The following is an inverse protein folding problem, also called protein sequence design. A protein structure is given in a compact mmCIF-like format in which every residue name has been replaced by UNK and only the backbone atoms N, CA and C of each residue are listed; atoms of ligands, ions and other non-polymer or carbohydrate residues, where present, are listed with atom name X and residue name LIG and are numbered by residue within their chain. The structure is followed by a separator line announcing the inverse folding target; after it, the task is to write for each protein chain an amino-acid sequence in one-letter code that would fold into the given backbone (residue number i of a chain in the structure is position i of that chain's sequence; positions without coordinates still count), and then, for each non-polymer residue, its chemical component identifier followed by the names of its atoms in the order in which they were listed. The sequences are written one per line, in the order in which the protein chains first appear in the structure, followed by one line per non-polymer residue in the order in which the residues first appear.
data_IF_786947276766
#
_entry.id   IF_786947276766
#
_cell.length_a   1.000
_cell.length_b   1.000
_cell.length_c   1.000
_cell.angle_alpha   90.00
_cell.angle_beta   90.00
_cell.angle_gamma   90.00
#
_symmetry.space_group_name_H-M   'P 1'
#
loop_
_entity.id
_entity.type
_entity.pdbx_description
1 polymer ?
#
# COMPACT_ATOMS: atom_id res chain seq x y z
N UNK A 1 22.43 12.08 -16.52
CA UNK A 1 21.37 10.81 -16.45
C UNK A 1 22.10 9.49 -16.36
N UNK A 2 21.69 9.08 -14.89
CA UNK A 2 21.92 7.82 -14.88
C UNK A 2 21.33 6.60 -15.48
N UNK A 3 21.91 6.03 -16.07
CA UNK A 3 21.72 4.85 -17.36
C UNK A 3 19.90 3.83 -16.89
N UNK A 4 19.06 3.84 -17.56
CA UNK A 4 17.79 3.43 -17.04
C UNK A 4 17.90 2.38 -16.70
N UNK A 5 18.22 1.35 -15.94
CA UNK A 5 18.52 0.45 -15.09
C UNK A 5 16.70 -0.55 -15.72
N UNK A 6 17.01 -1.59 -15.95
CA UNK A 6 15.60 -1.95 -16.38
C UNK A 6 15.07 -3.49 -15.22
N UNK A 7 14.42 -3.46 -15.40
CA UNK A 7 13.64 -4.52 -14.06
C UNK A 7 13.69 -3.75 -12.54
N UNK A 8 13.66 -2.90 -12.51
CA UNK A 8 14.17 -2.05 -11.06
C UNK A 8 13.82 -2.38 -10.16
N UNK A 9 14.12 -3.41 -8.50
CA UNK A 9 13.38 -3.86 -7.71
C UNK A 9 12.88 -3.09 -6.86
N UNK A 10 11.76 -3.34 -6.04
CA UNK A 10 11.77 -2.21 -4.84
C UNK A 10 10.46 -2.90 -3.95
N UNK A 11 10.04 -2.49 -2.97
CA UNK A 11 9.49 -3.48 -2.15
C UNK A 11 8.08 -2.66 -2.14
N UNK A 12 6.61 -2.79 -1.41
CA UNK A 12 5.74 -1.91 -1.51
C UNK A 12 5.60 -0.65 -0.36
N UNK A 13 5.82 -1.43 0.89
CA UNK A 13 5.84 -0.67 1.49
C UNK A 13 6.27 -0.51 2.98
N UNK A 14 5.40 -1.54 3.91
CA UNK A 14 5.54 -2.07 5.02
C UNK A 14 6.56 -3.15 5.37
N UNK A 15 7.70 -3.00 5.87
CA UNK A 15 8.34 -4.27 6.60
C UNK A 15 7.84 -4.66 7.78
N UNK A 16 8.30 -6.02 8.32
CA UNK A 16 8.10 -6.86 9.47
C UNK A 16 8.07 -6.32 10.42
N UNK A 17 7.65 -5.52 11.51
CA UNK A 17 8.12 -4.83 13.23
C UNK A 17 9.11 -5.76 14.08
N UNK A 18 10.29 -5.42 14.75
CA UNK A 18 10.86 -6.04 15.06
C UNK A 18 9.77 -6.08 16.69
N UNK A 19 10.21 -7.32 17.67
CA UNK A 19 9.61 -7.29 18.85
C UNK A 19 9.76 -6.37 19.87
N UNK A 20 10.84 -5.88 19.85
CA UNK A 20 11.30 -4.55 20.80
C UNK A 20 10.58 -3.00 20.15
N UNK A 21 10.00 -3.01 18.68
CA UNK A 21 9.08 -1.97 18.32
C UNK A 21 7.87 -2.17 18.59
N UNK A 22 7.61 -3.41 18.71
CA UNK A 22 5.99 -3.41 18.86
C UNK A 22 5.88 -3.18 20.57
N UNK A 23 6.65 -3.37 20.90
CA UNK A 23 6.69 -3.53 22.43
C UNK A 23 6.67 -1.97 22.70
N UNK A 24 7.65 -0.82 22.63
CA UNK A 24 7.82 0.63 22.19
C UNK A 24 6.42 0.60 21.62
N UNK A 25 5.83 0.60 20.96
CA UNK A 25 4.29 0.97 20.29
C UNK A 25 3.20 1.08 21.34
N UNK A 26 3.52 -0.05 21.78
CA UNK A 26 2.57 -0.74 22.90
C UNK A 26 2.50 0.46 24.48
N UNK A 27 4.01 0.38 24.71
CA UNK A 27 4.05 0.95 25.85
C UNK A 27 3.75 2.29 25.37
N UNK A 28 3.79 3.16 24.51
CA UNK A 28 3.76 4.20 23.61
C UNK A 28 2.11 4.34 23.92
N UNK A 29 1.59 3.77 23.09
CA UNK A 29 -0.48 3.63 23.58
C UNK A 29 -0.66 4.10 24.93
N UNK A 30 -0.16 3.19 25.55
CA UNK A 30 -0.33 3.08 26.88
C UNK A 30 0.17 4.43 27.97
N UNK A 31 0.51 5.35 27.08
CA UNK A 31 1.03 6.83 27.95
C UNK A 31 2.37 6.71 27.90
N UNK A 32 3.18 6.10 27.54
CA UNK A 32 4.70 5.87 27.51
C UNK A 32 4.99 7.36 27.31
N UNK A 33 6.45 7.24 27.10
CA UNK A 33 7.26 8.43 26.18
C UNK A 33 7.33 8.50 25.03
N UNK A 34 6.72 9.08 24.10
CA UNK A 34 7.16 9.60 22.34
C UNK A 34 8.66 9.52 22.20
N UNK A 35 9.23 10.23 23.33
CA UNK A 35 10.94 10.49 22.44
C UNK A 35 11.26 8.97 22.86
N UNK A 36 10.89 7.81 23.60
CA UNK A 36 11.90 7.09 23.92
C UNK A 36 11.28 6.01 22.63
N UNK A 37 9.47 6.17 22.27
CA UNK A 37 9.10 5.22 20.94
C UNK A 37 9.90 6.07 19.94
N UNK A 38 10.18 7.00 19.91
CA UNK A 38 10.77 7.50 18.40
C UNK A 38 12.82 7.11 18.16
N UNK A 39 13.20 7.01 19.63
CA UNK A 39 14.23 6.29 19.84
C UNK A 39 14.55 4.98 19.45
N UNK A 40 13.75 4.23 19.64
CA UNK A 40 13.46 2.30 19.32
C UNK A 40 13.07 2.49 17.76
N UNK A 41 12.26 3.47 17.08
CA UNK A 41 11.89 3.66 16.03
C UNK A 41 12.90 3.94 15.13
N UNK A 42 13.63 5.14 15.20
CA UNK A 42 14.84 4.97 14.69
C UNK A 42 15.26 4.14 14.14
N UNK A 43 16.02 3.41 15.26
CA UNK A 43 16.33 1.90 15.13
C UNK A 43 16.09 1.03 14.40
N UNK A 44 15.21 0.85 14.12
CA UNK A 44 14.01 0.30 13.33
C UNK A 44 14.22 0.47 12.01
N UNK A 45 13.82 1.52 11.53
CA UNK A 45 14.22 2.12 10.33
C UNK A 45 15.21 2.31 9.47
N UNK A 46 16.68 2.60 10.52
CA UNK A 46 17.82 1.88 10.26
C UNK A 46 17.91 0.51 9.81
N UNK A 47 17.63 -0.55 10.49
CA UNK A 47 17.63 -1.95 10.57
C UNK A 47 16.57 -2.08 9.31
N UNK A 48 15.63 -1.43 8.84
CA UNK A 48 15.35 -2.18 7.54
C UNK A 48 15.26 -1.49 6.67
N UNK A 49 16.14 -0.36 6.67
CA UNK A 49 16.95 -0.18 5.34
C UNK A 49 17.99 -0.64 4.80
N UNK A 50 19.20 -0.69 5.78
CA UNK A 50 19.83 -1.97 6.09
C UNK A 50 19.59 -3.05 5.31
N UNK A 51 18.78 -3.98 5.99
CA UNK A 51 18.21 -5.43 5.32
C UNK A 51 17.84 -5.22 3.74
N UNK A 52 16.80 -4.32 3.23
CA UNK A 52 16.60 -3.96 1.80
C UNK A 52 17.99 -3.72 1.54
N UNK A 53 18.84 -2.97 1.71
CA UNK A 53 19.79 -2.71 0.90
C UNK A 53 21.26 -3.84 0.60
N UNK A 54 21.23 -4.54 1.75
CA UNK A 54 21.95 -5.71 1.52
C UNK A 54 21.23 -6.83 0.92
N UNK A 55 19.79 -6.85 0.73
CA UNK A 55 19.01 -7.80 -0.23
C UNK A 55 19.55 -7.06 -1.37
N UNK A 56 19.94 -6.00 -1.89
CA UNK A 56 19.86 -5.50 -3.50
C UNK A 56 18.88 -4.70 -3.55
N UNK A 57 18.09 -4.28 -2.75
CA UNK A 57 17.19 -3.00 -3.55
C UNK A 57 16.84 -2.04 -3.72
N UNK A 58 16.51 -1.66 -5.41
CA UNK A 58 16.90 -0.62 -6.03
C UNK A 58 16.33 0.65 -5.11
N UNK A 59 15.03 -0.04 -4.94
CA UNK A 59 14.09 1.57 -4.27
C UNK A 59 13.99 0.84 -2.93
N UNK A 60 14.42 1.60 -1.85
CA UNK A 60 13.71 0.85 -0.31
C UNK A 60 12.30 1.97 -0.18
N UNK A 61 11.80 1.73 0.62
CA UNK A 61 11.15 2.24 1.78
C UNK A 61 11.54 2.49 3.25
N UNK A 62 11.31 3.22 3.78
CA UNK A 62 11.50 3.66 5.69
C UNK A 62 11.06 1.91 6.12
N UNK A 63 9.87 1.22 5.39
CA UNK A 63 8.90 -0.06 5.80
C UNK A 63 8.46 0.29 7.09
N UNK A 64 7.56 1.51 6.83
CA UNK A 64 6.53 2.38 7.56
C UNK A 64 6.67 1.75 8.79
N UNK A 65 7.84 2.06 9.75
CA UNK A 65 8.13 1.70 11.11
C UNK A 65 7.81 2.06 11.94
N UNK A 66 7.53 3.54 11.99
CA UNK A 66 6.90 4.55 12.85
C UNK A 66 5.19 4.06 12.63
N UNK A 67 4.58 3.50 11.89
CA UNK A 67 2.89 3.65 12.00
C UNK A 67 2.56 2.14 12.41
N UNK A 68 1.20 2.44 13.00
CA UNK A 68 0.68 1.19 13.33
C UNK A 68 0.32 0.28 12.41
N UNK A 69 -0.20 0.69 11.26
CA UNK A 69 -0.32 0.37 10.26
C UNK A 69 -0.33 1.52 8.52
N UNK A 70 -0.50 1.06 7.44
CA UNK A 70 -0.39 1.76 6.51
C UNK A 70 -1.32 3.12 6.21
N UNK A 71 -2.55 3.55 7.01
CA UNK A 71 -3.29 4.12 6.92
C UNK A 71 -4.29 4.70 8.09
N UNK A 72 -4.42 4.73 9.10
CA UNK A 72 -4.42 4.86 10.78
C UNK A 72 -3.49 5.76 11.23
N UNK A 73 -2.38 5.30 10.90
CA UNK A 73 -1.41 6.25 11.31
C UNK A 73 -1.55 8.24 11.11
N UNK A 74 -2.27 8.54 10.44
CA UNK A 74 -2.90 9.53 9.97
C UNK A 74 -3.45 10.96 10.81
N UNK A 75 -3.99 9.71 12.15
CA UNK A 75 -4.49 10.62 13.40
C UNK A 75 -3.45 10.92 13.60
N UNK A 76 -2.32 10.56 13.93
CA UNK A 76 -1.11 11.43 14.66
C UNK A 76 -1.04 12.53 13.89
N UNK A 77 -1.40 13.28 12.84
CA UNK A 77 -0.56 13.75 11.74
C UNK A 77 -1.96 14.88 11.61
N UNK A 78 -2.66 14.34 11.63
CA UNK A 78 -3.81 15.31 10.93
C UNK A 78 -5.22 15.52 12.56
N UNK A 79 -5.44 16.85 12.76
CA UNK A 79 -6.71 17.08 13.92
C UNK A 79 -8.10 16.37 13.11
N UNK A 80 -9.18 16.39 14.17
CA UNK A 80 -10.50 16.38 13.41
C UNK A 80 -10.96 15.06 13.41
N UNK A 81 -9.39 14.19 13.39
CA UNK A 81 -10.17 12.48 13.48
C UNK A 81 -9.72 11.87 15.58
N UNK A 82 -10.46 10.26 15.08
CA UNK A 82 -10.35 10.07 16.05
C UNK A 82 -10.11 7.88 15.92
N UNK A 83 -9.25 7.71 16.75
CA UNK A 83 -8.83 6.63 16.25
C UNK A 83 -9.72 5.81 17.00
N UNK A 84 -10.70 4.87 16.30
CA UNK A 84 -11.67 3.92 16.74
C UNK A 84 -11.26 2.49 16.28
N UNK A 85 -11.71 1.05 17.53
CA UNK A 85 -11.36 0.18 16.87
C UNK A 85 -12.82 -0.26 16.35
N UNK A 86 -12.62 -1.03 15.67
CA UNK A 86 -13.85 -1.69 15.12
C UNK A 86 -14.70 -2.21 15.64
N UNK A 87 -14.39 -2.94 17.09
CA UNK A 87 -15.40 -2.99 18.11
C UNK A 87 -16.26 -1.92 18.66
N UNK A 88 -16.05 -0.70 18.51
CA UNK A 88 -16.50 0.52 18.85
C UNK A 88 -17.24 0.85 17.97
N UNK A 89 -16.81 0.83 16.88
CA UNK A 89 -18.20 0.87 15.65
C UNK A 89 -19.08 0.37 15.41
N UNK A 90 -19.03 -0.83 15.93
CA UNK A 90 -20.36 -1.86 16.10
C UNK A 90 -21.56 -1.01 16.95
N UNK A 91 -21.21 -0.53 17.72
CA UNK A 91 -22.42 0.12 18.11
C UNK A 91 -23.13 1.30 17.84
N UNK A 92 -22.41 1.70 16.78
CA UNK A 92 -23.42 2.75 15.72
C UNK A 92 -23.71 2.04 14.88
N UNK A 93 -23.70 0.74 14.22
CA UNK A 93 -24.17 -0.23 13.52
C UNK A 93 -25.33 -0.79 13.52
N UNK A 94 -26.68 -0.83 12.49
CA UNK A 94 -27.90 -1.45 12.51
C UNK A 94 -27.56 -3.02 12.40
N UNK A 95 -26.71 -3.71 11.80
CA UNK A 95 -26.59 -5.12 12.31
C UNK A 95 -25.81 -5.91 13.05
N UNK A 96 -25.52 -5.87 13.81
CA UNK A 96 -24.25 -5.97 14.70
C UNK A 96 -23.57 -7.28 14.90
N UNK A 97 -24.64 -8.15 14.75
CA UNK A 97 -24.54 -9.43 14.63
C UNK A 97 -23.86 -10.33 13.34
N UNK A 98 -24.45 -9.87 12.25
CA UNK A 98 -23.71 -9.79 11.18
C UNK A 98 -22.73 -9.03 10.69
N UNK A 99 -21.94 -8.12 11.17
CA UNK A 99 -20.95 -7.52 11.59
C UNK A 99 -20.20 -8.93 11.70
N UNK A 100 -20.15 -8.90 13.13
CA UNK A 100 -19.22 -10.09 13.96
C UNK A 100 -19.05 -11.33 13.41
N UNK A 101 -19.76 -11.68 12.47
CA UNK A 101 -19.63 -12.68 11.88
C UNK A 101 -18.94 -12.86 10.72
N UNK A 102 -18.81 -11.96 9.76
CA UNK A 102 -18.23 -11.03 8.83
C UNK A 102 -17.07 -10.78 9.35
N UNK A 103 -16.47 -10.23 10.27
CA UNK A 103 -15.18 -10.26 11.20
C UNK A 103 -14.57 -11.70 11.28
N UNK A 104 -15.15 -12.12 11.66
CA UNK A 104 -14.60 -13.55 11.99
C UNK A 104 -14.51 -14.47 11.00
N UNK A 105 -15.79 -14.91 9.76
CA UNK A 105 -15.35 -14.91 8.61
C UNK A 105 -14.27 -14.92 8.03
N UNK A 106 -13.88 -13.48 8.02
CA UNK A 106 -12.10 -13.16 7.51
C UNK A 106 -10.90 -12.87 8.35
N UNK A 107 -11.17 -13.98 9.29
CA UNK A 107 -10.24 -13.84 9.80
C UNK A 107 -9.15 -12.65 10.52
N UNK A 108 -10.56 -11.62 10.74
CA UNK A 108 -10.09 -10.78 11.34
C UNK A 108 -10.61 -9.93 12.56
N UNK A 109 -9.50 -10.08 13.65
CA UNK A 109 -9.96 -9.74 15.11
C UNK A 109 -10.20 -8.35 15.27
N UNK A 110 -11.73 -8.22 16.14
CA UNK A 110 -12.17 -6.36 15.90
C UNK A 110 -11.66 -5.70 16.97
N UNK A 111 -11.12 -5.89 17.59
CA UNK A 111 -10.14 -5.33 18.55
C UNK A 111 -8.91 -4.85 18.11
N UNK A 112 -7.86 -5.39 16.96
CA UNK A 112 -6.97 -5.70 16.37
C UNK A 112 -6.53 -4.08 15.29
N UNK A 113 -8.06 -3.85 14.96
CA UNK A 113 -8.05 -2.90 13.98
C UNK A 113 -8.86 -1.91 13.96
N UNK A 114 -7.98 -0.72 13.94
CA UNK A 114 -8.69 0.96 14.40
C UNK A 114 -8.32 1.26 12.93
N UNK A 115 -9.72 2.12 12.74
CA UNK A 115 -9.92 2.96 11.63
C UNK A 115 -9.95 4.48 12.36
N UNK A 116 -9.65 5.28 11.51
CA UNK A 116 -8.99 6.94 11.52
C UNK A 116 -10.47 7.01 10.98
N UNK A 117 -11.31 7.72 12.22
CA UNK A 117 -12.69 8.00 11.83
C UNK A 117 -12.63 9.39 11.89
N UNK A 118 -13.25 10.44 11.37
CA UNK A 118 -13.69 11.57 11.29
C UNK A 118 -14.62 12.15 12.21
N UNK A 119 -14.63 12.55 13.08
CA UNK A 119 -15.38 13.35 13.95
C UNK A 119 -15.47 15.17 14.14
N UNK A 120 -14.33 15.66 13.83
CA UNK A 120 -14.11 17.39 13.43
C UNK A 120 -13.97 17.11 12.23
N UNK A 121 -13.70 18.92 11.63
CA UNK A 121 -13.28 19.07 10.65
C UNK A 121 -11.64 19.11 10.75
N UNK A 122 -11.53 18.35 9.80
CA UNK A 122 -9.65 18.02 9.41
C UNK A 122 -8.57 19.18 9.29
N UNK A 123 -7.68 19.12 10.36
CA UNK A 123 -6.57 19.85 10.34
C UNK A 123 -5.16 19.62 10.37
N UNK A 124 -4.71 20.26 9.67
CA UNK A 124 -3.47 19.43 9.89
C UNK A 124 -2.50 20.16 10.99
N UNK A 125 -1.93 19.37 11.49
CA UNK A 125 -0.95 19.34 12.41
C UNK A 125 0.45 19.41 12.19
N UNK A 126 0.94 18.26 11.18
CA UNK A 126 2.36 18.14 10.52
C UNK A 126 1.87 17.39 8.91
N UNK A 127 3.16 17.44 8.58
CA UNK A 127 3.09 16.50 7.33
C UNK A 127 2.59 14.63 7.70
N UNK A 128 2.32 14.32 6.31
CA UNK A 128 1.84 12.97 6.86
C UNK A 128 3.58 12.36 7.13
N UNK A 129 4.08 12.13 5.71
CA UNK A 129 5.88 11.50 6.10
C UNK A 129 6.54 12.23 5.82
N UNK A 130 6.87 13.35 5.96
CA UNK A 130 8.19 14.35 5.73
C UNK A 130 8.92 14.12 6.97
N UNK A 131 8.67 13.72 8.13
CA UNK A 131 9.42 13.87 8.55
C UNK A 131 10.43 12.29 8.62
N UNK A 132 9.51 11.39 8.46
CA UNK A 132 9.93 10.26 7.75
C UNK A 132 10.77 9.99 6.88
N UNK A 133 10.44 10.43 5.86
CA UNK A 133 11.36 11.61 4.81
C UNK A 133 12.30 11.63 5.57
N UNK A 134 12.34 13.06 5.90
CA UNK A 134 13.67 13.30 6.61
C UNK A 134 14.62 12.84 7.51
N UNK A 135 14.14 11.56 8.09
CA UNK A 135 14.93 10.74 8.82
C UNK A 135 15.85 9.28 7.83
N UNK A 136 15.26 8.71 7.17
CA UNK A 136 15.19 8.03 6.22
C UNK A 136 16.33 8.52 5.09
N UNK A 137 16.23 9.66 4.69
CA UNK A 137 17.65 10.26 3.74
C UNK A 137 18.89 10.55 4.52
N UNK A 138 18.89 10.22 5.71
CA UNK A 138 20.23 10.34 6.40
C UNK A 138 20.61 8.93 6.20
N UNK A 139 19.80 8.08 6.40
CA UNK A 139 20.43 6.58 6.69
C UNK A 139 20.59 5.93 5.38
N UNK A 140 20.17 6.05 4.16
CA UNK A 140 20.45 5.83 3.14
C UNK A 140 20.78 6.28 1.16
N UNK A 141 21.44 6.07 0.58
CA UNK A 141 21.86 6.98 -0.57
C UNK A 141 20.70 6.67 -2.15
N UNK A 142 20.15 5.96 -1.58
CA UNK A 142 19.02 5.02 -2.68
C UNK A 142 17.93 6.15 -2.87
N UNK A 143 17.31 6.34 -4.21
CA UNK A 143 16.37 7.05 -4.10
C UNK A 143 15.20 6.28 -3.44
N UNK A 144 14.29 6.95 -2.38
CA UNK A 144 13.10 6.42 -1.28
C UNK A 144 11.98 6.23 -2.26
N UNK A 145 11.07 5.14 -1.90
CA UNK A 145 9.53 5.40 -2.07
C UNK A 145 8.80 5.44 -1.08
N UNK A 146 7.81 6.11 -1.00
CA UNK A 146 6.91 6.72 0.03
C UNK A 146 5.65 6.17 0.16
N UNK A 147 4.94 5.57 0.48
CA UNK A 147 3.87 4.83 0.11
C UNK A 147 3.17 5.96 1.52
N UNK A 148 1.85 6.34 0.67
CA UNK A 148 0.67 6.81 1.29
C UNK A 148 -0.31 6.09 1.23
N UNK A 149 -1.33 6.56 2.13
CA UNK A 149 -3.38 6.14 2.09
C UNK A 149 -3.47 6.75 0.58
N UNK A 150 -4.22 6.06 0.09
CA UNK A 150 -5.29 6.69 -1.37
C UNK A 150 -5.86 7.55 -1.00
N UNK A 151 -6.28 8.36 -1.83
CA UNK A 151 -7.29 9.71 -1.74
C UNK A 151 -9.05 9.05 -1.05
N UNK A 152 -9.15 7.91 -2.06
CA UNK A 152 -10.69 7.17 -2.09
C UNK A 152 -10.39 6.56 -0.70
N UNK A 153 -9.35 5.28 -0.91
CA UNK A 153 -9.17 5.31 0.68
C UNK A 153 -9.41 5.68 1.98
N UNK A 154 -8.76 6.60 1.77
CA UNK A 154 -8.55 7.60 2.94
C UNK A 154 -9.75 8.24 3.43
N UNK A 155 -10.44 8.42 2.75
CA UNK A 155 -12.16 9.23 2.35
C UNK A 155 -13.29 8.19 3.29
N UNK A 156 -12.98 6.68 2.04
CA UNK A 156 -14.26 5.69 2.28
C UNK A 156 -13.58 4.83 4.11
N UNK A 157 -12.37 5.15 4.85
CA UNK A 157 -11.92 4.43 5.73
C UNK A 157 -12.30 5.24 7.20
N UNK A 158 -12.18 6.73 6.57
CA UNK A 158 -12.18 7.94 7.56
C UNK A 158 -14.07 8.44 8.08
N UNK A 159 -14.81 8.09 6.58
CA UNK A 159 -15.96 8.32 7.05
C UNK A 159 -17.12 7.22 7.26
N UNK A 160 -18.00 7.72 8.51
CA UNK A 160 -18.60 6.77 9.12
C UNK A 160 -20.04 7.52 9.62
N UNK A 161 -20.86 6.85 9.01
CA UNK A 161 -22.15 7.50 9.48
C UNK A 161 -22.97 7.63 10.53
N UNK A 162 -23.49 8.22 11.14
CA UNK A 162 -23.88 8.32 12.51
C UNK A 162 -22.65 9.14 13.46
N UNK A 163 -21.90 9.27 12.83
CA UNK A 163 -20.35 10.46 13.09
C UNK A 163 -20.30 11.18 12.73
N UNK A 164 -19.53 10.78 11.18
CA UNK A 164 -18.74 11.53 10.61
C UNK A 164 -19.91 12.31 9.92
N UNK A 165 -21.15 12.29 9.99
CA UNK A 165 -21.94 12.97 8.65
C UNK A 165 -22.55 14.22 9.45
N UNK A 166 -21.85 14.80 10.64
CA UNK A 166 -22.30 15.91 11.68
C UNK A 166 -21.17 17.24 10.90
N UNK A 167 -20.46 16.49 10.27
CA UNK A 167 -19.14 17.51 10.13
C UNK A 167 -19.31 17.90 8.67
N UNK A 168 -19.03 16.47 7.96
CA UNK A 168 -19.08 16.00 6.49
C UNK A 168 -21.10 15.38 6.17
N UNK A 169 -21.20 16.19 5.48
CA UNK A 169 -22.87 15.36 5.27
C UNK A 169 -22.67 14.25 4.35
N UNK A 170 -21.46 14.30 3.47
CA UNK A 170 -21.62 12.99 2.73
C UNK A 170 -19.66 12.76 2.13
N UNK A 171 -19.86 11.66 1.92
CA UNK A 171 -18.02 11.28 2.45
C UNK A 171 -17.06 12.13 0.93
N UNK A 172 -18.36 12.58 0.24
CA UNK A 172 -17.69 13.53 -1.17
C UNK A 172 -16.91 14.65 -0.49
N UNK A 173 -17.87 15.61 0.55
CA UNK A 173 -17.13 16.79 1.30
C UNK A 173 -16.41 16.29 1.95
N UNK A 174 -16.20 15.01 2.83
CA UNK A 174 -14.50 14.61 3.21
C UNK A 174 -13.80 14.13 1.96
N UNK A 175 -13.73 14.11 0.75
CA UNK A 175 -12.88 14.03 -0.08
C UNK A 175 -12.20 15.27 -0.29
N UNK A 176 -12.88 16.39 -0.17
CA UNK A 176 -12.38 17.64 -0.83
C UNK A 176 -11.16 17.65 0.15
N UNK A 177 -11.28 17.52 1.64
CA UNK A 177 -10.12 17.91 2.28
C UNK A 177 -9.31 17.07 2.67
N UNK A 178 -9.31 15.63 2.08
CA UNK A 178 -8.59 14.79 2.20
C UNK A 178 -7.24 14.82 0.66
N UNK A 179 -8.14 14.91 -0.40
CA UNK A 179 -7.44 15.45 -1.84
C UNK A 179 -6.21 16.82 -1.29
N UNK A 180 -7.03 17.90 -1.12
CA UNK A 180 -6.02 19.16 -0.53
C UNK A 180 -5.27 18.59 0.75
N UNK A 181 -5.72 18.34 1.45
CA UNK A 181 -4.49 17.71 2.52
C UNK A 181 -3.29 16.55 1.97
N UNK A 182 -3.63 15.59 0.87
CA UNK A 182 -2.95 14.73 -0.09
C UNK A 182 -1.75 15.42 -0.67
N UNK A 183 -2.64 16.58 -1.32
CA UNK A 183 -1.82 17.52 -2.62
C UNK A 183 -0.49 18.23 -1.74
N UNK A 184 -1.07 18.72 -1.08
CA UNK A 184 -0.06 19.83 0.17
C UNK A 184 1.08 18.65 0.08
N UNK A 185 0.55 17.32 0.69
CA UNK A 185 1.97 16.35 1.29
C UNK A 185 2.79 15.80 -0.03
N UNK A 186 2.21 15.72 -0.61
CA UNK A 186 2.79 15.16 -2.06
C UNK A 186 3.50 16.41 -2.67
N UNK A 187 3.47 17.64 -2.49
CA UNK A 187 4.22 18.81 -3.17
C UNK A 187 5.64 18.89 -2.49
N UNK A 188 5.14 18.97 -0.65
CA UNK A 188 5.97 19.36 0.55
C UNK A 188 7.10 17.95 0.06
N UNK A 189 6.92 16.42 0.13
CA UNK A 189 7.68 15.48 -0.09
C UNK A 189 8.44 15.91 -1.82
N UNK A 190 8.06 16.19 -2.60
CA UNK A 190 9.11 16.61 -3.95
C UNK A 190 9.49 17.60 -3.69
N UNK A 191 9.20 18.40 -2.81
CA UNK A 191 10.79 19.75 -2.31
C UNK A 191 11.73 19.14 -1.63
N UNK A 192 11.24 17.89 -0.70
CA UNK A 192 12.53 16.96 0.13
C UNK A 192 12.66 16.57 -1.10
N UNK A 193 12.97 16.59 -2.26
CA UNK A 193 13.44 15.41 -3.51
C UNK A 193 13.04 13.96 -3.13
N UNK A 194 11.62 13.89 -3.12
CA UNK A 194 11.15 12.20 -3.08
C UNK A 194 10.69 12.34 -4.76
N UNK A 195 11.11 11.21 -5.56
CA UNK A 195 10.93 10.81 -6.88
C UNK A 195 9.91 9.89 -7.13
N UNK A 196 9.40 9.06 -6.25
CA UNK A 196 8.67 8.30 -6.22
C UNK A 196 7.84 8.21 -4.87
N UNK A 197 6.29 8.14 -5.03
CA UNK A 197 4.76 8.20 -4.28
C UNK A 197 3.98 7.33 -4.46
N UNK A 198 4.07 6.27 -3.80
CA UNK A 198 2.67 5.18 -4.10
C UNK A 198 1.41 5.30 -3.25
N UNK A 199 0.38 5.70 -3.67
CA UNK A 199 -1.08 5.61 -3.02
C UNK A 199 -1.30 3.91 -2.98
N UNK A 200 -2.15 3.77 -1.31
CA UNK A 200 -2.65 2.64 -1.24
C UNK A 200 -3.84 2.30 -1.64
N UNK A 201 -4.66 1.58 -1.78
CA UNK A 201 -6.28 2.17 -2.82
C UNK A 201 -6.56 0.27 -2.65
N UNK A 202 -6.10 -0.07 -1.57
CA UNK A 202 -6.76 -1.81 -1.41
C UNK A 202 -8.18 -2.62 -1.80
N UNK A 203 -8.84 -1.27 -1.57
CA UNK A 203 -10.61 -0.92 -1.08
C UNK A 203 -11.14 -1.50 -2.20
N UNK A 204 -10.73 -0.85 -3.74
CA UNK A 204 -10.71 -0.99 -4.99
C UNK A 204 -11.21 -2.74 -5.59
N UNK A 205 -10.59 -3.47 -5.01
CA UNK A 205 -10.86 -4.69 -4.98
C UNK A 205 -11.84 -5.03 -4.60
N UNK A 206 -12.33 -4.98 -3.37
CA UNK A 206 -13.31 -5.11 -2.47
C UNK A 206 -14.42 -4.28 -2.91
N UNK A 207 -14.80 -3.28 -3.93
CA UNK A 207 -15.44 -2.92 -4.58
C UNK A 207 -15.92 -3.94 -5.52
N UNK A 208 -15.17 -4.46 -6.19
CA UNK A 208 -15.08 -5.50 -7.24
C UNK A 208 -15.72 -6.78 -7.17
N UNK A 209 -14.91 -7.02 -5.77
CA UNK A 209 -14.79 -8.58 -5.50
C UNK A 209 -15.50 -9.09 -4.05
N UNK A 210 -15.76 -7.78 -3.33
CA UNK A 210 -16.54 -8.27 -2.21
C UNK A 210 -17.93 -8.84 -2.46
N UNK A 211 -18.31 -10.01 -2.08
CA UNK A 211 -19.43 -10.40 -1.90
C UNK A 211 -20.77 -9.33 -1.52
N UNK A 212 -21.84 -9.71 -1.82
CA UNK A 212 -22.68 -8.92 -1.15
C UNK A 212 -22.91 -9.06 0.16
N UNK A 213 -22.96 -10.07 0.62
CA UNK A 213 -22.24 -10.19 2.43
C UNK A 213 -21.29 -9.79 3.20
N UNK A 214 -20.55 -9.28 2.39
CA UNK A 214 -19.40 -8.31 2.89
C UNK A 214 -19.30 -7.31 2.66
N UNK A 215 -19.80 -6.42 3.71
CA UNK A 215 -20.32 -5.17 3.96
C UNK A 215 -19.21 -4.46 4.54
N UNK A 216 -17.67 -5.40 5.29
CA UNK A 216 -16.80 -4.66 5.45
C UNK A 216 -15.58 -5.57 5.05
N UNK A 217 -14.77 -4.62 4.87
CA UNK A 217 -12.91 -4.78 4.50
C UNK A 217 -12.39 -4.43 5.66
N UNK A 218 -11.21 -4.87 5.72
CA UNK A 218 -10.26 -4.54 6.70
C UNK A 218 -10.16 -2.73 7.19
N UNK A 219 -10.01 -2.47 6.01
CA UNK A 219 -10.00 -1.22 6.23
C UNK A 219 -11.09 -0.16 5.76
N UNK A 220 -12.25 -0.49 5.68
CA UNK A 220 -13.46 0.33 5.56
C UNK A 220 -14.41 -0.20 5.80
N UNK A 221 -15.40 -0.10 7.00
CA UNK A 221 -17.23 -0.70 7.29
C UNK A 221 -17.24 0.29 5.90
N UNK A 222 -17.61 -0.30 4.98
CA UNK A 222 -18.59 0.39 3.33
C UNK A 222 -20.21 0.07 3.69
N UNK A 223 -21.10 1.09 4.92
CA UNK A 223 -22.06 1.05 5.32
C UNK A 223 -22.98 0.99 3.91
N UNK A 224 -22.97 1.69 3.09
CA UNK A 224 -23.67 1.52 1.87
C UNK A 224 -23.04 1.58 0.94
N UNK A 225 -23.23 0.71 0.42
CA UNK A 225 -22.59 -0.43 -1.02
C UNK A 225 -23.57 1.10 -2.53
N UNK A 226 -22.88 1.95 -2.94
CA UNK A 226 -23.13 2.56 -3.81
C UNK A 226 -22.68 1.28 -5.32
N UNK A 227 -22.99 2.02 -6.54
CA UNK A 227 -22.77 0.88 -7.70
C UNK A 227 -21.34 0.84 -8.02
N UNK A 228 -20.32 -0.46 -8.04
CA UNK A 228 -19.11 -0.16 -8.50
C UNK A 228 -18.49 0.65 -9.28
N UNK A 229 -19.01 1.05 -10.12
CA UNK A 229 -18.93 1.99 -11.07
C UNK A 229 -18.52 2.97 -10.35
N UNK A 230 -19.81 3.85 -10.32
CA UNK A 230 -19.77 4.84 -9.35
C UNK A 230 -18.57 5.06 -7.97
N UNK A 231 -18.41 3.86 -7.53
CA UNK A 231 -17.17 3.87 -6.51
C UNK A 231 -15.84 4.38 -7.20
N UNK A 232 -15.76 3.14 -8.35
CA UNK A 232 -14.60 2.96 -8.96
C UNK A 232 -13.89 4.46 -9.94
N UNK A 233 -15.05 5.37 -10.44
CA UNK A 233 -15.02 6.53 -11.28
C UNK A 233 -14.73 7.76 -9.89
N UNK A 234 -15.71 7.78 -8.76
CA UNK A 234 -14.98 8.43 -8.06
C UNK A 234 -13.47 8.46 -7.64
N UNK A 235 -13.29 7.02 -7.01
CA UNK A 235 -11.43 6.53 -7.06
C UNK A 235 -10.32 7.42 -8.11
N UNK A 236 -10.80 7.11 -9.69
CA UNK A 236 -10.25 8.07 -10.39
C UNK A 236 -10.28 9.75 -10.05
N UNK A 237 -11.56 9.97 -9.89
CA UNK A 237 -11.39 11.48 -10.19
C UNK A 237 -10.79 12.22 -8.88
N UNK A 238 -10.63 11.58 -7.54
CA UNK A 238 -9.64 11.56 -6.50
C UNK A 238 -8.27 11.80 -6.72
N UNK A 239 -8.24 10.72 -7.34
CA UNK A 239 -6.41 10.16 -7.86
C UNK A 239 -6.25 11.38 -8.71
N UNK A 240 -6.51 11.65 -9.69
CA UNK A 240 -6.56 12.21 -10.47
C UNK A 240 -6.31 14.38 -10.04
N UNK A 241 -7.30 14.22 -9.19
CA UNK A 241 -7.50 15.67 -8.49
C UNK A 241 -5.72 16.08 -7.51
N UNK A 242 -5.46 14.57 -6.74
CA UNK A 242 -4.42 14.58 -6.15
C UNK A 242 -3.34 14.95 -6.90
N UNK A 243 -3.11 14.29 -8.02
CA UNK A 243 -1.52 14.34 -8.70
C UNK A 243 -1.51 15.49 -9.48
N UNK A 244 -2.76 16.19 -9.71
CA UNK A 244 -2.77 17.25 -11.15
C UNK A 244 -1.91 18.38 -11.10
N UNK A 245 -1.09 18.34 -12.10
CA UNK A 245 -0.49 19.77 -12.40
C UNK A 245 0.84 19.29 -11.42
N UNK A 246 1.28 18.33 -10.85
CA UNK A 246 2.89 18.02 -9.94
C UNK A 246 3.45 17.03 -10.94
N UNK A 247 4.76 17.86 -11.39
CA UNK A 247 5.40 16.64 -12.82
C UNK A 247 6.52 16.64 -11.54
N UNK A 248 7.56 15.76 -12.38
CA UNK A 248 8.76 15.12 -11.78
C UNK A 248 9.00 14.42 -10.62
N UNK A 249 7.90 13.69 -10.12
CA UNK A 249 7.15 12.95 -9.42
C UNK A 249 7.08 11.78 -9.98
N UNK A 250 7.43 10.39 -10.00
CA UNK A 250 6.38 9.04 -10.24
C UNK A 250 5.79 8.40 -9.18
N UNK A 251 4.21 9.09 -9.47
CA UNK A 251 2.96 8.34 -8.84
C UNK A 251 2.62 7.12 -9.53
N UNK A 252 2.38 5.88 -8.42
CA UNK A 252 2.07 4.45 -8.51
C UNK A 252 0.83 4.61 -7.44
N UNK A 253 -0.05 3.52 -7.90
CA UNK A 253 -1.27 2.87 -7.10
C UNK A 253 -1.04 1.29 -6.51
N UNK A 254 -0.99 1.21 -5.54
CA UNK A 254 -1.30 -0.03 -5.14
C UNK A 254 -2.74 -0.57 -4.87
N UNK A 255 -2.87 -1.84 -5.60
CA UNK A 255 -3.92 -2.49 -5.52
C UNK A 255 -3.98 -3.94 -5.49
N UNK A 256 -4.17 -4.53 -4.41
CA UNK A 256 -4.09 -6.09 -3.86
C UNK A 256 -5.12 -6.70 -3.65
N UNK A 257 -5.37 -7.69 -3.46
CA UNK A 257 -6.62 -8.60 -2.81
C UNK A 257 -6.97 -8.65 -1.46
N UNK A 258 -5.57 -8.17 -0.31
CA UNK A 258 -5.78 -7.97 1.05
C UNK A 258 -4.51 -9.57 1.47
N UNK A 259 -3.58 -9.09 2.63
CA UNK A 259 -2.46 -9.52 2.57
C UNK A 259 -2.36 -9.69 4.02
N UNK A 260 -3.17 -9.58 4.42
CA UNK A 260 -3.51 -9.65 6.01
C UNK A 260 -3.80 -10.61 6.95
N UNK A 261 -3.97 -12.34 6.02
CA UNK A 261 -3.94 -13.46 6.74
C UNK A 261 -2.82 -14.48 5.76
N UNK A 262 -2.67 -15.35 6.65
CA UNK A 262 -2.03 -16.26 5.92
C UNK A 262 -2.88 -17.52 5.47
N UNK A 263 -4.41 -17.50 5.64
CA UNK A 263 -5.45 -18.22 5.09
C UNK A 263 -5.72 -17.48 4.31
N UNK A 264 -5.37 -18.36 2.96
CA UNK A 264 -6.03 -18.02 1.32
C UNK A 264 -7.44 -17.94 1.19
N UNK A 265 -8.39 -18.70 1.83
CA UNK A 265 -9.56 -19.11 1.68
C UNK A 265 -10.58 -17.13 2.04
N UNK A 266 -9.67 -16.81 3.12
CA UNK A 266 -10.28 -15.55 3.37
C UNK A 266 -10.13 -13.98 2.96
N UNK A 267 -9.68 -14.08 1.75
CA UNK A 267 -8.62 -12.93 1.28
C UNK A 267 -9.55 -13.24 -0.54
N UNK A 268 -9.66 -11.71 -0.62
CA UNK A 268 -10.20 -11.50 -2.09
C UNK A 268 -9.54 -12.16 -3.20
N UNK A 269 -10.33 -12.65 -4.44
CA UNK A 269 -9.88 -13.46 -5.49
C UNK A 269 -10.86 -12.31 -6.80
N UNK A 270 -10.08 -12.63 -7.97
CA UNK A 270 -10.56 -12.13 -9.30
C UNK A 270 -9.31 -11.10 -9.66
N UNK A 271 -9.63 -11.46 -11.22
CA UNK A 271 -8.51 -10.60 -12.12
C UNK A 271 -8.59 -9.54 -12.01
N UNK A 272 -7.35 -8.53 -12.96
CA UNK A 272 -7.31 -7.28 -12.94
C UNK A 272 -8.75 -6.25 -13.74
N UNK A 273 -8.85 -7.83 -14.71
CA UNK A 273 -9.45 -6.97 -15.63
C UNK A 273 -10.78 -6.08 -15.54
N UNK A 274 -11.76 -6.13 -14.68
CA UNK A 274 -13.40 -5.29 -14.12
C UNK A 274 -12.54 -3.59 -13.85
N UNK A 275 -11.50 -3.64 -13.36
CA UNK A 275 -10.78 -2.51 -12.43
C UNK A 275 -9.76 -2.14 -13.59
N UNK A 276 -8.81 -2.58 -14.57
CA UNK A 276 -8.41 -2.16 -14.96
C UNK A 276 -8.14 -0.84 -16.13
N UNK A 277 -9.96 -0.65 -16.69
CA UNK A 277 -10.03 0.24 -17.26
C UNK A 277 -9.96 1.71 -16.52
N UNK A 278 -10.71 1.87 -15.15
CA UNK A 278 -10.55 2.72 -14.17
C UNK A 278 -8.85 3.27 -13.71
N UNK A 279 -8.10 2.08 -13.50
CA UNK A 279 -6.42 2.49 -13.30
C UNK A 279 -5.89 2.82 -14.29
N UNK A 280 -6.21 2.64 -15.70
CA UNK A 280 -5.51 2.99 -16.94
C UNK A 280 -5.79 4.61 -16.79
N UNK A 281 -7.32 5.03 -16.83
CA UNK A 281 -7.63 6.21 -16.61
C UNK A 281 -6.95 7.55 -15.20
N UNK A 282 -6.44 6.96 -14.25
CA UNK A 282 -5.56 7.56 -13.18
C UNK A 282 -4.40 8.16 -13.88
N UNK A 283 -4.14 9.53 -13.64
CA UNK A 283 -3.10 10.08 -13.86
C UNK A 283 -1.93 9.95 -13.21
N UNK A 284 -1.53 8.46 -13.33
CA UNK A 284 -0.30 7.95 -12.57
C UNK A 284 0.88 7.35 -13.57
N UNK A 285 1.79 6.89 -13.02
CA UNK A 285 2.91 6.56 -13.49
C UNK A 285 2.76 5.47 -13.63
N UNK A 286 2.73 4.32 -12.74
CA UNK A 286 2.68 2.73 -12.45
C UNK A 286 1.84 2.18 -11.67
N UNK A 287 1.18 0.80 -11.80
CA UNK A 287 0.19 0.15 -11.53
C UNK A 287 1.37 -1.16 -10.61
N UNK A 288 0.79 -0.50 -9.16
CA UNK A 288 1.68 -2.19 -8.27
C UNK A 288 0.54 -3.05 -7.77
N UNK A 289 0.59 -4.01 -8.42
CA UNK A 289 0.11 -5.26 -8.98
C UNK A 289 -0.09 -6.47 -8.14
N UNK A 290 -0.61 -7.51 -7.64
CA UNK A 290 -0.22 -8.96 -7.30
C UNK A 290 -0.73 -9.97 -7.89
N UNK A 291 0.83 -10.86 -8.66
CA UNK A 291 0.53 -11.77 -9.38
C UNK A 291 1.56 -13.17 -8.96
N UNK A 292 2.41 -12.90 -7.67
CA UNK A 292 2.68 -14.06 -7.47
C UNK A 292 1.49 -15.53 -6.86
N UNK A 293 0.48 -14.77 -6.97
CA UNK A 293 -0.42 -16.19 -7.06
C UNK A 293 -1.31 -16.03 -7.90
N UNK A 294 -1.94 -17.64 -7.65
CA UNK A 294 -3.00 -17.67 -9.06
C UNK A 294 -4.41 -16.72 -8.97
N UNK A 295 -4.78 -16.21 -7.34
CA UNK A 295 -5.96 -15.72 -7.02
C UNK A 295 -6.10 -14.44 -7.23
N UNK A 296 -5.19 -13.50 -8.22
CA UNK A 296 -5.07 -12.66 -8.65
C UNK A 296 -5.23 -12.34 -10.45
N UNK A 297 -5.29 -13.73 -11.25
CA UNK A 297 -5.75 -13.62 -12.56
C UNK A 297 -4.13 -13.82 -13.54
N UNK A 298 -4.42 -13.81 -14.39
CA UNK A 298 -2.95 -14.10 -15.49
C UNK A 298 -2.98 -12.49 -16.34
N UNK A 299 -1.47 -12.49 -16.14
CA UNK A 299 -0.83 -11.65 -17.28
C UNK A 299 -1.78 -11.16 -18.12
N UNK A 300 -2.24 -11.81 -19.48
CA UNK A 300 -2.99 -11.36 -20.31
C UNK A 300 -3.89 -10.73 -20.11
N UNK A 301 -4.31 -10.07 -19.30
CA UNK A 301 -5.36 -9.03 -19.31
C UNK A 301 -4.42 -7.37 -19.58
N UNK A 302 -2.97 -7.09 -19.49
CA UNK A 302 -2.24 -6.26 -19.51
C UNK A 302 -2.17 -6.17 -21.48
N UNK A 303 -2.65 -7.32 -22.13
CA UNK A 303 -2.58 -7.16 -24.08
C UNK A 303 -3.15 -6.05 -24.61
N UNK A 304 -4.38 -5.54 -23.37
CA UNK A 304 -5.39 -4.10 -24.35
C UNK A 304 -4.94 -3.28 -23.93
N UNK A 305 -3.82 -3.24 -22.82
CA UNK A 305 -2.97 -2.02 -22.46
C UNK A 305 -1.55 -1.85 -22.29
N UNK A 306 -1.53 -2.20 -23.68
CA UNK A 306 0.16 -2.59 -24.20
C UNK A 306 0.88 -0.55 -23.81
N UNK A 307 2.02 -1.26 -22.25
CA UNK A 307 2.77 0.02 -22.91
C UNK A 307 2.55 1.23 -22.03
N UNK A 308 1.29 1.17 -21.60
CA UNK A 308 0.54 2.37 -21.20
C UNK A 308 1.15 3.12 -19.78
N UNK A 309 1.59 2.27 -18.94
CA UNK A 309 1.84 2.41 -17.89
C UNK A 309 3.03 2.20 -17.52
N UNK A 310 3.64 2.27 -16.32
CA UNK A 310 4.77 0.83 -15.80
C UNK A 310 3.62 -0.27 -14.87
N UNK A 311 4.73 -1.21 -14.86
CA UNK A 311 3.75 -2.50 -13.74
C UNK A 311 4.93 -2.84 -12.83
N UNK A 312 4.48 -2.58 -11.93
CA UNK A 312 5.13 -3.19 -10.62
C UNK A 312 4.47 -4.79 -10.39
N UNK A 313 5.09 -5.36 -10.96
CA UNK A 313 4.90 -6.92 -10.66
C UNK A 313 5.19 -7.48 -9.68
N UNK A 314 4.21 -7.94 -8.84
CA UNK A 314 4.06 -8.99 -7.83
C UNK A 314 4.87 -10.02 -7.87
N UNK A 315 5.89 -10.84 -7.55
CA UNK A 315 6.55 -12.16 -8.07
C UNK A 315 6.45 -12.59 -6.68
N UNK A 316 6.48 -12.07 -5.69
CA UNK A 316 7.21 -13.29 -3.98
C UNK A 316 5.37 -12.74 -3.11
N UNK A 317 4.66 -14.34 -3.10
CA UNK A 317 3.89 -14.12 -1.89
C UNK A 317 4.57 -13.20 -0.29
N UNK A 318 4.00 -12.45 0.03
CA UNK A 318 4.57 -11.89 1.45
C UNK A 318 3.97 -12.61 2.79
N UNK A 319 2.75 -13.78 2.39
CA UNK A 319 2.02 -14.31 3.71
C UNK A 319 2.89 -16.20 3.42
N UNK A 320 3.78 -16.13 2.63
CA UNK A 320 4.16 -17.44 3.22
C UNK A 320 5.84 -17.53 3.80
N UNK A 321 6.23 -18.86 4.17
CA UNK A 321 7.64 -18.48 4.57
C UNK A 321 8.60 -19.52 3.22
N UNK A 322 7.65 -20.32 2.60
CA UNK A 322 8.38 -20.37 1.21
C UNK A 322 9.26 -19.18 0.13
N UNK A 323 10.23 -19.40 0.02
CA UNK A 323 11.17 -18.47 -0.61
C UNK A 323 11.13 -18.99 -2.28
N UNK A 324 10.40 -18.20 -3.12
CA UNK A 324 10.21 -18.59 -4.73
C UNK A 324 11.39 -18.37 -5.19
N UNK A 325 11.94 -19.53 -5.91
CA UNK A 325 13.10 -19.70 -6.50
C UNK A 325 13.26 -18.61 -8.04
N UNK A 326 14.75 -18.12 -7.65
CA UNK A 326 14.76 -17.13 -9.17
C UNK A 326 14.33 -17.43 -10.43
N UNK A 327 14.56 -18.55 -10.49
CA UNK A 327 13.74 -19.29 -12.13
C UNK A 327 12.26 -19.12 -12.47
N UNK A 328 11.75 -18.88 -10.96
CA UNK A 328 10.26 -19.30 -11.21
C UNK A 328 9.75 -17.50 -11.52
N UNK A 329 10.57 -16.57 -10.82
CA UNK A 329 10.44 -15.03 -11.09
C UNK A 329 11.09 -14.79 -12.49
N UNK A 330 12.05 -15.28 -12.70
CA UNK A 330 12.16 -14.73 -14.17
C UNK A 330 10.92 -15.56 -15.40
N UNK A 331 11.19 -16.63 -15.14
CA UNK A 331 9.93 -17.23 -15.97
C UNK A 331 8.41 -16.58 -15.95
N UNK A 332 8.04 -16.00 -14.72
CA UNK A 332 6.91 -14.82 -14.82
C UNK A 332 6.88 -13.67 -15.49
N UNK A 333 8.28 -12.73 -15.26
CA UNK A 333 8.66 -11.50 -15.58
C UNK A 333 8.95 -12.14 -17.13
N UNK A 334 9.29 -12.51 -18.09
CA UNK A 334 9.18 -13.21 -19.20
C UNK A 334 8.15 -13.53 -19.96
N UNK A 335 7.43 -13.73 -19.16
CA UNK A 335 5.71 -14.25 -19.66
C UNK A 335 4.87 -12.93 -20.36
N UNK A 336 5.19 -12.03 -18.90
CA UNK A 336 5.05 -10.73 -19.49
C UNK A 336 5.34 -9.68 -20.74
N UNK A 337 6.84 -10.11 -20.73
CA UNK A 337 8.11 -9.32 -21.36
C UNK A 337 7.38 -9.28 -22.74
N UNK A 338 6.79 -11.07 -23.26
CA UNK A 338 5.94 -11.22 -24.15
C UNK A 338 5.56 -9.99 -25.11
N UNK A 339 4.45 -9.26 -24.68
CA UNK A 339 3.67 -8.46 -24.89
C UNK A 339 4.09 -6.77 -24.42
N UNK A 340 4.89 -6.61 -23.31
CA UNK A 340 5.02 -5.61 -22.53
C UNK A 340 6.34 -5.30 -22.32
N UNK A 341 6.88 -3.63 -22.62
CA UNK A 341 7.82 -3.06 -22.47
C UNK A 341 9.01 -3.25 -21.11
N UNK A 342 9.85 -4.30 -21.80
CA UNK A 342 10.62 -4.63 -20.47
C UNK A 342 11.22 -3.62 -19.38
N UNK A 343 11.54 -2.17 -19.94
CA UNK A 343 11.64 -1.05 -19.24
C UNK A 343 10.68 -0.46 -18.53
N UNK A 344 9.92 -0.68 -18.47
CA UNK A 344 8.27 -0.22 -18.10
C UNK A 344 7.85 -1.52 -17.15
N UNK A 345 8.45 -2.29 -16.59
CA UNK A 345 8.35 -3.64 -15.62
C UNK A 345 9.35 -3.91 -14.24
N UNK A 346 8.26 -3.26 -13.24
CA UNK A 346 9.37 -3.13 -11.63
C UNK A 346 8.58 -4.51 -11.03
N UNK A 347 10.06 -5.22 -10.33
CA UNK A 347 9.85 -5.91 -9.87
C UNK A 347 9.53 -5.85 -7.87
N UNK A 348 8.37 -6.69 -7.68
CA UNK A 348 7.85 -6.25 -6.30
C UNK A 348 7.05 -7.39 -5.54
N UNK A 349 7.16 -7.56 -3.95
CA UNK A 349 6.45 -8.52 -3.24
C UNK A 349 4.66 -8.16 -3.79
N UNK A 350 3.99 -9.30 -3.91
CA UNK A 350 2.63 -8.97 -3.82
C UNK A 350 1.80 -7.88 -2.91
N UNK A 351 2.49 -7.45 -1.90
CA UNK A 351 2.11 -6.82 -0.60
C UNK A 351 3.18 -6.55 -0.02
N UNK A 352 3.02 -5.65 1.02
CA UNK A 352 3.93 -5.19 2.11
C UNK A 352 4.19 -5.97 2.86
N UNK A 353 5.14 -6.74 3.64
CA UNK A 353 5.62 -7.85 4.48
C UNK A 353 4.93 -7.61 6.43
N UNK A 354 4.95 -6.44 6.49
CA UNK A 354 4.43 -6.38 7.84
C UNK A 354 3.24 -5.42 7.63
N UNK A 355 2.05 -5.18 6.98
CA UNK A 355 0.54 -4.80 6.91
C UNK A 355 0.34 -3.95 8.29
N UNK A 356 0.12 -4.45 9.56
CA UNK A 356 0.12 -4.34 10.74
C UNK A 356 1.00 -4.42 11.59
N UNK A 357 1.34 -3.52 12.41
CA UNK A 357 2.43 -3.29 13.40
C UNK A 357 2.10 -4.58 14.13
N UNK A 358 0.83 -5.21 14.69
CA UNK A 358 1.09 -6.15 16.13
C UNK A 358 0.08 -7.29 15.22
N UNK A 359 0.44 -7.52 13.78
CA UNK A 359 0.09 -8.76 12.80
C UNK A 359 1.25 -8.56 11.88
N UNK A 360 2.62 -8.67 12.15
CA UNK A 360 3.75 -9.33 10.87
C UNK A 360 2.80 -10.79 10.15
N UNK A 361 2.53 -10.68 9.15
CA UNK A 361 2.36 -11.72 8.06
C UNK A 361 3.39 -12.52 8.23
N UNK A 362 4.97 -12.11 8.12
CA UNK A 362 5.76 -13.03 8.16
C UNK A 362 7.38 -11.79 9.05
N UNK A 363 8.26 -12.96 8.84
CA UNK A 363 9.54 -12.26 9.56
C UNK A 363 10.29 -11.38 8.78
N UNK A 364 11.32 -10.43 8.95
CA UNK A 364 11.86 -9.82 8.40
C UNK A 364 13.25 -10.63 7.73
N UNK A 365 13.67 -11.32 8.62
CA UNK A 365 14.73 -12.94 8.02
C UNK A 365 13.71 -13.31 6.70
N UNK A 366 12.36 -13.55 6.23
CA UNK A 366 11.74 -13.88 5.05
C UNK A 366 11.76 -13.05 4.07
N UNK A 367 11.42 -11.72 4.91
CA UNK A 367 11.26 -10.83 3.71
C UNK A 367 12.26 -10.19 2.77
N UNK A 368 13.50 -10.34 3.49
CA UNK A 368 14.80 -10.13 3.08
C UNK A 368 15.18 -11.29 2.51
N UNK A 369 15.19 -12.71 2.72
CA UNK A 369 15.15 -13.81 1.54
C UNK A 369 14.76 -13.52 0.28
N UNK A 370 13.37 -13.81 0.52
CA UNK A 370 12.30 -12.85 -0.49
C UNK A 370 12.73 -11.61 -1.67
N UNK A 371 13.14 -10.30 -1.25
CA UNK A 371 13.85 -9.90 -1.83
C UNK A 371 15.20 -9.92 -2.38
N UNK A 372 15.56 -10.99 -1.57
CA UNK A 372 17.44 -11.62 -2.38
C UNK A 372 17.10 -12.49 -3.57
N UNK A 373 15.93 -13.34 -3.44
CA UNK A 373 15.32 -13.65 -5.11
C UNK A 373 15.02 -13.08 -5.55
N UNK A 374 14.11 -12.01 -5.47
CA UNK A 374 13.51 -10.73 -6.82
C UNK A 374 15.23 -10.29 -7.39
N UNK A 375 15.70 -9.56 -6.54
CA UNK A 375 17.39 -9.08 -6.89
C UNK A 375 17.96 -10.08 -7.84
N UNK A 376 17.95 -11.34 -7.43
CA UNK A 376 19.33 -12.63 -8.50
C UNK A 376 18.23 -12.63 -9.46
N UNK A 377 16.91 -12.85 -9.85
CA UNK A 377 15.87 -12.88 -10.83
C UNK A 377 15.86 -11.91 -11.58
N UNK A 378 16.52 -10.40 -10.90
CA UNK A 378 16.49 -8.99 -12.11
C UNK A 378 17.55 -8.82 -12.48
N UNK A 379 18.59 -9.79 -12.01
CA UNK A 379 20.19 -9.41 -12.57
C UNK A 379 19.95 -10.77 -13.70
N UNK A 380 19.25 -11.76 -13.60
CA UNK A 380 19.65 -12.77 -14.44
C UNK A 380 18.90 -11.88 -15.51
N UNK A 381 17.99 -11.74 -15.58
CA UNK A 381 16.65 -10.75 -16.66
C UNK A 381 17.41 -9.63 -17.22
N UNK A 382 18.67 -8.56 -16.56
CA UNK A 382 19.08 -7.64 -16.73
C UNK A 382 20.32 -8.58 -18.20
N UNK A 383 20.64 -9.35 -17.63
CA UNK A 383 22.16 -10.01 -18.46
C UNK A 383 21.51 -10.42 -19.74
N UNK A 384 20.39 -10.92 -19.70
CA UNK A 384 19.31 -11.69 -20.61
C UNK A 384 18.60 -10.62 -21.63
N UNK A 385 18.58 -9.25 -21.20
CA UNK A 385 17.57 -8.33 -22.24
C UNK A 385 18.91 -7.08 -22.22
N UNK A 386 20.09 -7.05 -21.98
CA UNK A 386 21.08 -6.56 -22.42
C UNK A 386 21.94 -6.76 -23.39
N UNK A 387 21.80 -8.50 -23.56
CA UNK A 387 22.60 -9.09 -24.72
C UNK A 387 21.78 -9.06 -25.30
N UNK A 388 20.48 -9.05 -25.75
CA UNK A 388 19.66 -9.21 -26.75
C UNK A 388 19.68 -7.92 -27.36
N UNK A 389 19.97 -6.80 -26.93
CA UNK A 389 19.45 -5.72 -27.39
C UNK A 389 21.05 -5.25 -28.31
N UNK A 390 22.09 -5.80 -27.32
CA UNK A 390 23.85 -5.97 -28.29
C UNK A 390 23.93 -6.76 -29.53
N UNK A 391 22.93 -7.52 -29.85
CA UNK A 391 23.21 -8.34 -31.19
C UNK A 391 21.91 -8.38 -31.55
N UNK A 392 21.16 -6.87 -32.07
CA UNK A 392 20.42 -6.30 -33.20
C UNK A 392 21.44 -5.04 -33.64
#
# INVERSE_FOLDING_TARGET
MSEKKLFPVTVVGSWPRPAYLIQALRKRQAGGSEQEFQEVADRAVIECLDAQEQAGVDIPTDGEQRRDNFYSFVVEKLGGMRLMKVSELMDFMKDRARYEEVLRALDVPAFAIKSPIVVERLTEKNGLAQDEVDFAKKHTSRPLKVPLPGPYMLTRSSWFEGLSNRVYPQPEDLARDVVRILRKEVRALKAKGVEFIQFDEPILSQIVYGAESTETFMCAALPNRRDPTDELELAVRLMNETVDGIEGVRFGVHVCRGNWSRREEVLLKGNYGPMLPYLMDMNIHQLVLEFATPRAGELEVFKEYKNEKEIGLGVVNPRTDEIEPPAQIVARVKELAKFYDPEKIFLNPDCGFGTFAERNVNTAEIATKKMATIVEAAKQLRKEFQGKAAAL
#
